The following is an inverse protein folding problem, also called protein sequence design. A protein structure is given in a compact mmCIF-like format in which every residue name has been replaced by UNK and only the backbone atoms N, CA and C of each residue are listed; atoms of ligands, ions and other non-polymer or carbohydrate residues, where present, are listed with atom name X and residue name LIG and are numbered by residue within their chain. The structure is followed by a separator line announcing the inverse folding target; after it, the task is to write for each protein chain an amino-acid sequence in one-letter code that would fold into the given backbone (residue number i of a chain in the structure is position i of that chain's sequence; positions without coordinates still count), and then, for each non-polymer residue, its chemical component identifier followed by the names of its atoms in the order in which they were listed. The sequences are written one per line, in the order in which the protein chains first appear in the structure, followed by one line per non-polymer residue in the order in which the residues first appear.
data_IF_292174532210
#
_entry.id   IF_292174532210
#
_cell.length_a   1.000
_cell.length_b   1.000
_cell.length_c   1.000
_cell.angle_alpha   90.00
_cell.angle_beta   90.00
_cell.angle_gamma   90.00
#
_symmetry.space_group_name_H-M   'P 1'
#
loop_
_entity.id
_entity.type
_entity.pdbx_description
1 polymer ?
#
# COMPACT_ATOMS: atom_id res chain seq x y z
N UNK A 1 -0.09 1.21 -10.43
CA UNK A 1 -0.68 1.54 -11.61
C UNK A 1 -2.03 0.97 -11.50
N UNK A 2 -3.26 0.94 -12.15
CA UNK A 2 -4.04 0.36 -13.01
C UNK A 2 -4.23 0.00 -14.25
N UNK A 3 -4.54 -1.18 -14.36
CA UNK A 3 -4.93 -1.98 -15.69
C UNK A 3 -6.52 -1.94 -15.81
N UNK A 4 -7.10 -2.16 -17.41
CA UNK A 4 -8.43 -2.37 -17.51
C UNK A 4 -7.77 -3.53 -18.63
N UNK A 5 -9.00 -4.69 -18.99
CA UNK A 5 -8.68 -5.75 -19.86
C UNK A 5 -10.56 -6.12 -19.96
N UNK A 6 -10.80 -6.16 -21.42
CA UNK A 6 -10.36 -5.65 -22.78
C UNK A 6 -9.85 -4.21 -22.98
N UNK A 7 -8.76 -3.75 -23.11
CA UNK A 7 -8.71 -2.54 -23.61
C UNK A 7 -9.63 -1.48 -24.20
N UNK A 8 -10.69 -2.15 -25.06
CA UNK A 8 -11.52 -1.25 -25.95
C UNK A 8 -13.01 -2.76 -25.58
N UNK A 9 -13.67 -1.78 -25.58
CA UNK A 9 -14.69 -2.23 -25.84
C UNK A 9 -16.19 -1.78 -26.84
N UNK A 10 -16.48 -2.85 -27.53
CA UNK A 10 -17.06 -1.94 -28.49
C UNK A 10 -18.46 -2.39 -27.94
N UNK A 11 -19.26 -0.98 -27.49
CA UNK A 11 -20.59 -0.85 -27.07
C UNK A 11 -21.54 -0.87 -27.52
N UNK A 12 -22.68 -2.21 -28.44
CA UNK A 12 -23.71 -2.29 -28.84
C UNK A 12 -25.13 -1.86 -28.01
N UNK A 13 -26.17 -1.04 -28.23
CA UNK A 13 -27.58 -1.11 -28.08
C UNK A 13 -27.94 -2.30 -27.36
N UNK A 14 -28.10 -2.51 -26.48
CA UNK A 14 -28.43 -4.07 -25.88
C UNK A 14 -27.23 -5.14 -25.55
N UNK A 15 -26.63 -4.84 -25.27
CA UNK A 15 -25.48 -5.68 -24.97
C UNK A 15 -24.48 -5.54 -23.80
N UNK A 16 -24.54 -5.98 -23.01
CA UNK A 16 -23.85 -6.22 -21.51
C UNK A 16 -22.40 -6.66 -22.08
N UNK A 17 -21.33 -6.24 -21.33
CA UNK A 17 -20.04 -6.60 -21.73
C UNK A 17 -19.50 -6.30 -20.35
N UNK A 18 -18.48 -7.18 -19.69
CA UNK A 18 -17.98 -7.39 -18.85
C UNK A 18 -16.34 -6.68 -18.99
N UNK A 19 -15.80 -5.64 -18.27
CA UNK A 19 -14.56 -5.34 -17.91
C UNK A 19 -14.00 -5.83 -16.46
N UNK A 20 -12.56 -6.34 -16.34
CA UNK A 20 -11.85 -6.58 -15.58
C UNK A 20 -10.94 -5.42 -15.45
N UNK A 21 -11.13 -5.31 -14.42
CA UNK A 21 -9.77 -3.66 -13.65
C UNK A 21 -9.08 -4.05 -12.39
N UNK A 22 -7.72 -4.05 -12.55
CA UNK A 22 -6.86 -4.26 -11.33
C UNK A 22 -5.73 -3.03 -10.97
N UNK A 23 -5.90 -2.55 -9.19
CA UNK A 23 -5.02 -2.46 -9.11
C UNK A 23 -3.81 -2.60 -8.20
N UNK A 24 -2.37 -2.23 -8.66
CA UNK A 24 -1.35 -2.50 -7.86
C UNK A 24 -0.66 -1.05 -7.54
N UNK A 25 -0.41 -0.86 -6.42
CA UNK A 25 0.19 -0.11 -5.80
C UNK A 25 1.71 0.14 -5.44
N UNK A 26 2.33 -1.21 -5.93
CA UNK A 26 3.33 -1.26 -5.16
C UNK A 26 3.52 -1.33 -3.89
N UNK A 27 4.65 -2.22 -3.20
CA UNK A 27 4.76 -2.12 -1.58
C UNK A 27 5.20 -0.37 -1.28
N UNK A 28 4.81 0.02 -0.04
CA UNK A 28 5.31 1.19 0.61
C UNK A 28 4.90 2.52 -0.22
N UNK A 29 4.07 2.57 -1.03
CA UNK A 29 3.86 3.50 -1.65
C UNK A 29 2.85 4.53 -1.50
N UNK A 30 2.06 4.26 -0.23
CA UNK A 30 1.18 4.72 0.65
C UNK A 30 1.63 4.75 2.41
N UNK A 31 2.60 4.57 2.54
CA UNK A 31 3.35 4.71 3.87
C UNK A 31 3.22 6.08 4.64
N UNK A 32 3.50 7.07 3.58
CA UNK A 32 3.28 8.78 4.05
C UNK A 32 1.78 8.88 4.58
N UNK A 33 0.72 7.83 4.20
CA UNK A 33 -0.46 8.43 5.13
C UNK A 33 -0.68 7.48 6.12
N UNK A 34 -0.51 8.86 7.37
CA UNK A 34 -1.08 8.70 8.74
C UNK A 34 -2.52 7.88 8.92
N UNK A 35 -2.48 7.47 10.32
CA UNK A 35 -3.42 6.56 10.45
C UNK A 35 -4.93 7.40 10.42
N UNK A 36 -5.76 6.46 9.77
CA UNK A 36 -7.27 7.30 8.98
C UNK A 36 -7.11 8.58 8.34
N UNK A 37 -5.47 9.03 7.78
CA UNK A 37 -5.67 9.64 7.20
C UNK A 37 -6.17 8.99 5.28
N UNK A 38 -7.02 9.49 4.53
CA UNK A 38 -7.67 8.94 3.42
C UNK A 38 -6.83 9.37 2.27
N UNK A 39 -6.42 8.77 1.29
CA UNK A 39 -6.31 8.85 -0.17
C UNK A 39 -7.31 9.09 -1.37
N UNK A 40 -8.28 9.63 -1.95
CA UNK A 40 -9.01 9.23 -3.06
C UNK A 40 -8.47 9.05 -4.49
N UNK A 41 -8.23 8.13 -4.86
CA UNK A 41 -7.83 8.02 -6.58
C UNK A 41 -9.10 7.75 -7.29
N UNK A 42 -9.17 8.91 -8.46
CA UNK A 42 -10.33 8.71 -9.34
C UNK A 42 -9.83 8.18 -10.44
N UNK A 43 -10.14 7.13 -11.23
CA UNK A 43 -10.16 6.73 -12.59
C UNK A 43 -11.10 6.52 -13.18
N UNK A 44 -11.05 6.94 -14.76
CA UNK A 44 -12.26 7.18 -15.73
C UNK A 44 -11.91 6.40 -17.17
N UNK A 45 -12.70 5.65 -16.78
CA UNK A 45 -12.75 4.24 -18.01
C UNK A 45 -13.48 4.73 -19.25
N UNK A 46 -13.33 4.74 -20.32
CA UNK A 46 -13.77 5.19 -21.43
C UNK A 46 -14.35 3.91 -22.32
N UNK A 47 -15.43 3.37 -22.85
CA UNK A 47 -15.80 2.52 -23.73
C UNK A 47 -16.01 3.38 -25.28
N UNK A 48 -15.80 2.84 -26.34
CA UNK A 48 -15.97 3.04 -27.45
C UNK A 48 -16.71 2.19 -28.41
N UNK A 49 -17.72 2.65 -28.86
CA UNK A 49 -18.37 1.52 -29.99
C UNK A 49 -18.09 1.25 -31.35
N UNK A 50 -16.67 1.88 -31.74
CA UNK A 50 -16.30 1.85 -33.24
C UNK A 50 -17.05 2.35 -33.99
N UNK A 51 -17.76 3.04 -33.84
CA UNK A 51 -19.04 3.60 -35.16
C UNK A 51 -19.65 5.06 -34.27
N UNK A 52 -18.32 5.99 -33.33
CA UNK A 52 -18.94 7.10 -32.82
C UNK A 52 -19.62 7.32 -31.64
N UNK A 53 -19.81 6.35 -31.34
CA UNK A 53 -20.33 6.69 -29.88
C UNK A 53 -19.27 6.30 -28.76
N UNK A 54 -19.29 7.07 -27.42
CA UNK A 54 -18.53 6.82 -26.04
C UNK A 54 -19.40 6.92 -24.96
N UNK A 55 -18.56 6.27 -24.14
CA UNK A 55 -19.62 5.83 -22.44
C UNK A 55 -18.23 5.74 -21.62
N UNK A 56 -18.36 6.88 -20.61
CA UNK A 56 -17.13 6.71 -19.24
C UNK A 56 -18.13 6.05 -18.40
N UNK A 57 -17.05 5.86 -17.75
CA UNK A 57 -17.39 5.53 -16.10
C UNK A 57 -16.66 5.78 -15.41
N UNK A 58 -16.86 6.35 -13.97
CA UNK A 58 -15.32 6.43 -12.74
C UNK A 58 -15.38 5.64 -12.15
N UNK A 59 -14.33 4.97 -11.65
CA UNK A 59 -13.64 3.87 -10.70
C UNK A 59 -12.87 4.66 -9.65
N UNK A 60 -13.36 4.71 -8.36
CA UNK A 60 -13.00 5.45 -7.36
C UNK A 60 -12.01 4.48 -6.41
N UNK A 61 -11.03 4.72 -5.96
CA UNK A 61 -10.30 3.90 -5.01
C UNK A 61 -9.62 4.49 -3.72
N UNK A 62 -10.63 4.54 -2.54
CA UNK A 62 -10.24 4.77 -1.61
C UNK A 62 -9.25 4.16 -0.35
N UNK A 63 -8.16 4.85 -0.01
CA UNK A 63 -6.95 4.12 0.54
C UNK A 63 -6.78 4.71 1.67
N UNK A 64 -6.87 4.17 2.86
CA UNK A 64 -6.62 4.89 4.16
C UNK A 64 -5.60 3.94 4.97
N UNK A 65 -4.83 5.25 5.25
CA UNK A 65 -3.73 4.98 5.86
C UNK A 65 -3.61 4.11 7.29
N UNK A 66 -2.86 3.29 7.76
CA UNK A 66 -2.58 2.82 9.23
C UNK A 66 -1.28 2.66 9.76
N UNK A 67 -1.70 2.79 11.08
CA UNK A 67 -0.56 2.84 11.42
C UNK A 67 0.44 1.42 12.07
N UNK A 68 1.50 1.43 11.41
CA UNK A 68 2.09 0.06 11.05
C UNK A 68 3.17 0.09 12.34
N UNK A 69 3.21 -1.12 12.98
CA UNK A 69 4.38 -0.90 14.18
C UNK A 69 5.13 -0.63 14.29
N UNK A 70 6.09 -0.13 15.09
CA UNK A 70 7.61 0.43 14.50
C UNK A 70 8.40 -1.59 15.02
N UNK A 71 9.12 -1.57 13.21
CA UNK A 71 10.34 -2.31 13.59
C UNK A 71 11.56 -2.03 13.90
N UNK A 72 12.01 -2.38 15.42
CA UNK A 72 13.40 -1.93 15.99
C UNK A 72 14.48 -3.35 15.17
N UNK A 73 15.04 -3.33 14.37
CA UNK A 73 15.98 -4.42 13.92
C UNK A 73 17.68 -4.23 14.20
N UNK A 74 18.24 -5.16 13.97
CA UNK A 74 19.62 -4.99 14.68
C UNK A 74 20.07 -5.80 15.61
N UNK A 75 21.51 -5.76 15.70
CA UNK A 75 21.84 -6.51 16.45
C UNK A 75 22.16 -6.47 18.31
N UNK A 76 21.73 -6.64 18.75
CA UNK A 76 22.14 -6.14 20.52
C UNK A 76 22.94 -6.47 20.96
N UNK A 77 24.24 -6.25 20.99
CA UNK A 77 25.39 -6.74 21.67
C UNK A 77 25.75 -5.92 22.03
N UNK A 78 26.12 -6.21 23.99
CA UNK A 78 27.29 -5.36 24.88
C UNK A 78 28.36 -6.27 25.48
N UNK A 79 29.53 -5.46 25.16
CA UNK A 79 30.20 -6.30 25.95
C UNK A 79 30.63 -5.38 27.15
N UNK A 80 31.11 -6.45 28.53
CA UNK A 80 31.04 -5.73 29.88
C UNK A 80 32.75 -6.58 30.16
N UNK A 81 33.61 -5.48 30.19
CA UNK A 81 35.36 -5.76 30.69
C UNK A 81 35.42 -5.78 32.19
N UNK A 82 35.70 -6.65 33.03
CA UNK A 82 36.07 -6.90 34.05
C UNK A 82 37.15 -6.88 34.87
N UNK A 83 37.69 -5.44 34.88
CA UNK A 83 39.31 -5.44 35.61
C UNK A 83 38.93 -5.75 36.78
N UNK A 84 38.80 -6.72 37.54
CA UNK A 84 39.53 -7.41 38.59
C UNK A 84 38.95 -6.63 39.72
N UNK A 85 38.06 -7.31 40.41
CA UNK A 85 37.18 -8.03 41.87
C UNK A 85 36.24 -8.63 41.22
N UNK A 86 35.91 -9.55 42.98
CA UNK A 86 34.65 -9.88 42.88
C UNK A 86 33.15 -9.54 43.22
N UNK A 87 33.49 -8.01 42.11
CA UNK A 87 31.64 -7.43 42.15
C UNK A 87 30.91 -8.05 41.46
N UNK A 88 29.68 -8.32 41.69
CA UNK A 88 28.68 -8.84 40.76
C UNK A 88 28.30 -7.75 39.91
N UNK A 89 28.71 -7.95 38.56
CA UNK A 89 28.66 -6.71 37.36
C UNK A 89 26.78 -7.12 36.93
N UNK A 90 26.19 -6.14 37.27
CA UNK A 90 24.72 -5.59 36.86
C UNK A 90 24.55 -5.14 35.18
N UNK A 91 24.44 -5.71 34.62
CA UNK A 91 24.23 -4.86 32.58
C UNK A 91 22.48 -4.82 32.84
N UNK A 92 21.85 -3.97 32.51
CA UNK A 92 20.83 -3.92 32.40
C UNK A 92 20.34 -3.06 30.80
N UNK A 93 19.82 -3.87 29.88
CA UNK A 93 19.47 -2.69 28.77
C UNK A 93 18.17 -2.95 28.77
N UNK A 94 17.12 -1.86 28.10
CA UNK A 94 15.68 -2.16 27.79
C UNK A 94 15.67 -1.61 26.20
N UNK A 95 14.75 -2.74 25.98
CA UNK A 95 15.08 -2.26 24.21
C UNK A 95 13.07 -2.68 24.22
N UNK A 96 12.58 -0.96 23.90
CA UNK A 96 10.97 -0.96 23.46
C UNK A 96 10.77 -0.38 21.84
N UNK A 97 10.11 -1.26 21.34
CA UNK A 97 9.36 -1.20 20.33
C UNK A 97 7.83 -0.64 20.77
N UNK A 98 7.64 0.44 20.11
CA UNK A 98 5.82 1.27 20.07
C UNK A 98 5.71 0.97 19.16
#
# INVERSE_FOLDING_TARGET
MLTVSPTSLTADAGETHNLTWSFNSTPQAFDFLAAGETLTLTYTIQADDGHGGTDTQTVTVSITGTNDAAIIDGTTSGAVDEDGADAPVTAIGSLTAS
#
